data_IF_460504982870
#
_entry.id   IF_460504982870
#
_cell.length_a   1.000
_cell.length_b   1.000
_cell.length_c   1.000
_cell.angle_alpha   90.00
_cell.angle_beta   90.00
_cell.angle_gamma   90.00
#
_symmetry.space_group_name_H-M   'P 1'
#
loop_
_entity.id
_entity.type
_entity.pdbx_description
1 polymer ?
#
# COMPACT_ATOMS: atom_id res chain seq x y z
N UNK A 1 -11.66 1.03 19.39
CA UNK A 1 -11.34 1.10 18.30
C UNK A 1 -10.14 2.14 17.80
N UNK A 2 -10.13 2.51 19.29
CA UNK A 2 -8.48 3.56 18.77
C UNK A 2 -7.17 2.69 18.90
N UNK A 3 -7.57 1.52 18.56
CA UNK A 3 -5.52 0.84 19.15
C UNK A 3 -5.61 0.32 17.67
N UNK A 4 -6.05 0.13 16.48
CA UNK A 4 -5.89 0.02 15.16
C UNK A 4 -4.96 1.32 14.56
N UNK A 5 -5.86 2.21 14.78
CA UNK A 5 -5.20 3.48 14.45
C UNK A 5 -4.33 4.18 14.59
N UNK A 6 -3.90 4.19 16.21
CA UNK A 6 -2.25 4.02 16.74
C UNK A 6 -1.47 2.97 16.03
N UNK A 7 -1.74 1.27 15.51
CA UNK A 7 -0.91 0.35 14.77
C UNK A 7 -0.54 1.12 13.78
N UNK A 8 -1.11 1.71 12.97
CA UNK A 8 -1.04 2.51 11.86
C UNK A 8 -0.24 3.10 11.39
N UNK A 9 -0.02 4.26 12.51
CA UNK A 9 0.66 5.35 12.46
C UNK A 9 2.14 4.82 13.07
N UNK A 10 1.95 3.81 13.77
CA UNK A 10 3.52 3.29 13.95
C UNK A 10 4.05 2.56 13.41
N UNK A 11 3.29 2.10 12.03
CA UNK A 11 3.85 1.42 11.51
C UNK A 11 4.30 2.38 10.31
N UNK A 12 3.59 3.70 9.96
CA UNK A 12 4.08 4.15 8.88
C UNK A 12 5.14 5.51 9.19
N UNK A 13 5.58 5.29 10.70
CA UNK A 13 6.51 6.17 11.44
C UNK A 13 7.86 5.11 11.19
N UNK A 14 7.96 3.93 11.43
CA UNK A 14 8.56 2.76 11.34
C UNK A 14 8.81 2.71 9.76
N UNK A 15 8.46 2.87 8.99
CA UNK A 15 8.38 3.08 7.49
C UNK A 15 9.13 4.40 6.70
N UNK A 16 9.17 5.06 7.48
CA UNK A 16 9.50 6.69 7.28
C UNK A 16 10.45 6.89 7.64
N UNK A 17 11.11 5.68 8.91
CA UNK A 17 12.92 5.84 9.21
C UNK A 17 13.72 4.81 8.80
N UNK A 18 12.95 3.72 8.00
CA UNK A 18 13.75 3.09 6.87
C UNK A 18 13.91 3.75 5.74
N UNK A 19 13.23 4.33 5.12
CA UNK A 19 12.79 5.68 4.20
C UNK A 19 14.01 6.05 4.49
N UNK A 20 14.47 7.23 5.08
CA UNK A 20 15.45 7.97 5.14
C UNK A 20 16.89 7.32 5.03
N UNK A 21 16.92 5.98 5.75
CA UNK A 21 17.69 4.66 5.33
C UNK A 21 18.45 4.43 4.03
N UNK A 22 17.23 4.14 3.52
CA UNK A 22 17.20 3.31 1.98
C UNK A 22 17.66 3.88 0.82
N UNK A 23 18.34 2.97 0.06
CA UNK A 23 18.97 3.75 -1.41
C UNK A 23 17.57 4.09 -2.07
N UNK A 24 18.32 4.82 -2.91
CA UNK A 24 17.12 5.42 -3.73
C UNK A 24 16.21 4.61 -4.68
N UNK A 25 16.59 3.28 -4.67
CA UNK A 25 15.69 2.42 -5.18
C UNK A 25 14.51 1.36 -4.14
N UNK A 26 15.01 1.39 -3.45
CA UNK A 26 14.35 0.98 -2.29
C UNK A 26 13.02 1.53 -1.92
N UNK A 27 13.92 2.62 -1.81
CA UNK A 27 12.52 3.41 -1.71
C UNK A 27 11.26 3.56 -2.33
N UNK A 28 11.11 3.16 -3.36
CA UNK A 28 10.12 2.95 -4.62
C UNK A 28 9.15 2.08 -3.80
N UNK A 29 9.49 0.94 -3.16
CA UNK A 29 9.16 0.04 -2.72
C UNK A 29 8.46 0.53 -1.29
N UNK A 30 8.79 1.20 -0.26
CA UNK A 30 8.50 1.96 0.84
C UNK A 30 7.74 3.09 0.52
N UNK A 31 7.39 3.78 -0.75
CA UNK A 31 6.41 4.44 -1.15
C UNK A 31 4.94 3.72 -1.78
N UNK A 32 5.07 2.62 -2.19
CA UNK A 32 4.14 1.60 -2.58
C UNK A 32 4.00 0.94 -0.92
N UNK A 33 4.38 0.87 0.23
CA UNK A 33 4.63 0.19 1.37
C UNK A 33 3.48 1.00 2.29
N UNK A 34 3.69 2.62 2.41
CA UNK A 34 3.08 3.54 2.65
C UNK A 34 1.77 4.04 2.01
N UNK A 35 1.58 3.98 0.82
CA UNK A 35 0.36 3.63 0.43
C UNK A 35 -0.66 2.72 0.14
N UNK A 36 -0.14 1.45 0.33
CA UNK A 36 -1.08 0.33 0.97
C UNK A 36 -1.39 0.43 2.22
N UNK A 37 -0.79 0.83 3.50
CA UNK A 37 -1.34 1.10 4.47
C UNK A 37 -2.64 2.03 4.42
N UNK A 38 -2.51 3.35 3.70
CA UNK A 38 -2.98 4.44 3.76
C UNK A 38 -4.60 4.15 2.91
N UNK A 39 -4.31 3.37 2.33
CA UNK A 39 -5.59 2.79 1.07
C UNK A 39 -6.42 1.45 1.65
N UNK A 40 -5.39 0.01 2.49
CA UNK A 40 -6.59 -0.66 3.38
C UNK A 40 -7.24 -0.37 4.46
N UNK A 41 -8.26 -1.03 4.41
CA UNK A 41 -9.63 -0.73 5.38
C UNK A 41 -9.37 -0.95 7.24
N UNK A 42 -9.62 -0.23 7.70
CA UNK A 42 -9.18 -0.44 9.17
C UNK A 42 -10.12 -1.38 9.72
N UNK A 43 -10.69 -2.26 9.06
CA UNK A 43 -11.86 -3.26 9.84
C UNK A 43 -11.10 -4.56 8.91
N UNK A 44 -11.54 -5.50 9.93
CA UNK A 44 -11.88 -7.05 9.28
C UNK A 44 -12.36 -7.78 8.42
N UNK A 45 -12.20 -7.66 7.13
CA UNK A 45 -13.21 -8.18 6.18
C UNK A 45 -13.18 -9.47 5.86
N UNK A 46 -13.44 -10.29 7.51
CA UNK A 46 -13.39 -11.62 7.37
C UNK A 46 -14.64 -12.05 6.56
N UNK A 47 -15.80 -11.46 6.72
CA UNK A 47 -16.92 -11.83 6.56
C UNK A 47 -18.11 -10.97 5.57
N UNK A 48 -17.10 -10.64 4.58
CA UNK A 48 -17.88 -9.80 3.33
C UNK A 48 -18.03 -9.98 2.31
N UNK A 49 -18.99 -10.20 1.87
CA UNK A 49 -19.71 -10.71 0.70
C UNK A 49 -19.69 -9.54 -0.16
N UNK A 50 -18.15 -8.99 -1.21
CA UNK A 50 -17.93 -7.88 -1.83
C UNK A 50 -18.12 -8.48 -3.28
N UNK A 51 -18.60 -7.70 -4.16
CA UNK A 51 -18.67 -8.06 -5.38
C UNK A 51 -17.32 -7.90 -6.22
N UNK A 52 -17.08 -8.78 -7.69
CA UNK A 52 -15.99 -8.50 -8.23
C UNK A 52 -15.39 -6.97 -8.29
N UNK A 53 -16.59 -6.43 -9.36
CA UNK A 53 -15.67 -4.87 -8.74
C UNK A 53 -15.21 -4.05 -8.06
N UNK A 54 -15.93 -4.56 -6.83
CA UNK A 54 -15.59 -3.42 -5.49
C UNK A 54 -13.97 -4.55 -4.96
N UNK A 55 -14.12 -5.63 -5.12
CA UNK A 55 -12.53 -6.33 -4.73
C UNK A 55 -11.52 -5.78 -5.78
N UNK A 56 -11.91 -5.25 -7.45
CA UNK A 56 -10.84 -4.48 -7.75
C UNK A 56 -10.69 -3.59 -7.70
N UNK A 57 -11.71 -2.68 -7.28
CA UNK A 57 -11.78 -1.09 -7.40
C UNK A 57 -11.08 -0.47 -6.21
N UNK A 58 -11.53 -1.40 -5.08
CA UNK A 58 -11.55 -0.64 -3.64
C UNK A 58 -10.40 -1.06 -2.74
N UNK A 59 -9.91 -2.54 -3.44
CA UNK A 59 -8.81 -3.30 -2.71
C UNK A 59 -7.67 -3.92 -3.37
N UNK A 60 -8.06 -4.21 -4.89
CA UNK A 60 -6.59 -4.50 -5.99
C UNK A 60 -6.06 -3.54 -6.47
N UNK A 61 -6.91 -2.78 -7.60
CA UNK A 61 -5.95 -1.43 -8.28
C UNK A 61 -5.16 -0.62 -7.50
N UNK A 62 -5.83 -0.44 -6.06
CA UNK A 62 -5.27 0.79 -5.17
C UNK A 62 -3.80 0.28 -4.54
N UNK A 63 -3.54 -0.95 -4.57
CA UNK A 63 -2.60 -1.82 -4.16
C UNK A 63 -1.44 -2.10 -5.33
N UNK A 64 -2.12 -2.58 -6.49
CA UNK A 64 -1.22 -3.17 -7.92
C UNK A 64 -0.96 -1.93 -8.85
N UNK A 65 -1.80 -0.84 -8.98
CA UNK A 65 -1.33 0.18 -9.74
C UNK A 65 -0.51 1.14 -9.68
N UNK A 66 0.19 1.34 -8.08
CA UNK A 66 1.62 1.92 -8.04
C UNK A 66 2.38 0.97 -8.34
N UNK A 67 2.47 -0.55 -8.18
CA UNK A 67 3.73 -1.47 -8.39
C UNK A 67 3.74 -1.57 -9.89
N UNK A 68 2.62 -1.83 -11.10
CA UNK A 68 2.44 -1.85 -11.77
C UNK A 68 2.39 -0.93 -12.91
N UNK A 69 1.80 0.13 -12.82
CA UNK A 69 1.76 0.97 -13.44
C UNK A 69 2.68 2.20 -14.03
N UNK A 70 3.83 2.14 -14.27
CA UNK A 70 4.79 2.87 -14.94
C UNK A 70 4.66 3.28 -16.03
N UNK A 71 4.34 4.03 -16.94
CA UNK A 71 4.25 3.79 -18.59
C UNK A 71 5.05 4.58 -19.05
N UNK A 72 6.13 5.47 -17.79
CA UNK A 72 7.23 6.22 -18.64
C UNK A 72 8.19 5.40 -19.12
N UNK A 73 8.50 4.03 -17.66
CA UNK A 73 9.73 3.03 -18.51
C UNK A 73 8.97 1.94 -18.35
N UNK A 74 9.79 1.87 -19.52
CA UNK A 74 9.35 0.32 -20.54
C UNK A 74 9.09 -1.01 -19.80
N UNK A 75 9.08 -0.87 -18.28
CA UNK A 75 9.34 -1.98 -16.98
C UNK A 75 7.97 -2.61 -16.98
N UNK A 76 8.00 -3.61 -16.97
CA UNK A 76 6.71 -4.19 -16.63
C UNK A 76 6.05 -4.07 -14.80
N UNK A 77 7.38 -3.57 -14.21
CA UNK A 77 7.65 -3.83 -12.60
C UNK A 77 8.46 -2.86 -12.24
N UNK A 78 7.88 -2.15 -10.82
CA UNK A 78 8.93 -1.33 -10.34
C UNK A 78 9.95 -2.10 -9.21
N UNK A 79 11.11 -2.81 -10.13
CA UNK A 79 11.96 -3.61 -9.42
C UNK A 79 13.18 -3.07 -10.32
#
# INVERSE_FOLDING_TARGET
>A
MDDIDSSRDELKIMLFKIYESARKEDRKVIDVLINLINKLPNKEILDCNIEEQELITSYIDPILSPILHRPEGNNLFLW
#
